data_IF_765887479492
#
_entry.id   IF_765887479492
#
_cell.length_a   1.000
_cell.length_b   1.000
_cell.length_c   1.000
_cell.angle_alpha   90.00
_cell.angle_beta   90.00
_cell.angle_gamma   90.00
#
_symmetry.space_group_name_H-M   'P 1'
#
loop_
_entity.id
_entity.type
_entity.pdbx_description
1 polymer ?
#
# COMPACT_ATOMS: atom_id res chain seq x y z
N UNK A 1 -18.83 -11.10 21.10
CA UNK A 1 -18.83 -9.82 20.49
C UNK A 1 -17.84 -10.14 19.18
N UNK A 2 -17.91 -10.29 17.87
CA UNK A 2 -17.48 -10.42 17.38
C UNK A 2 -16.48 -9.29 16.75
N UNK A 3 -15.10 -10.08 16.56
CA UNK A 3 -13.45 -9.07 16.51
C UNK A 3 -12.99 -9.37 15.01
N UNK A 4 -13.47 -10.74 14.70
CA UNK A 4 -12.68 -10.94 13.07
C UNK A 4 -13.62 -11.77 12.41
N UNK A 5 -14.06 -10.96 11.26
CA UNK A 5 -14.66 -11.25 10.23
C UNK A 5 -14.31 -11.53 8.74
N UNK A 6 -14.75 -12.65 8.25
CA UNK A 6 -13.85 -13.34 7.13
C UNK A 6 -14.64 -13.69 6.59
N UNK A 7 -14.73 -13.24 4.96
CA UNK A 7 -15.34 -13.35 4.07
C UNK A 7 -14.75 -13.55 2.65
N UNK A 8 -13.47 -13.83 3.12
CA UNK A 8 -12.56 -14.21 1.49
C UNK A 8 -13.63 -15.54 0.43
N UNK A 9 -13.93 -14.91 -0.60
CA UNK A 9 -13.83 -15.74 -2.15
C UNK A 9 -15.27 -16.14 -1.73
N UNK A 10 -16.80 -14.93 -1.40
CA UNK A 10 -17.56 -14.97 -1.60
C UNK A 10 -18.66 -14.21 -2.57
N UNK A 11 -18.08 -13.76 -3.68
CA UNK A 11 -18.66 -13.18 -4.63
C UNK A 11 -19.83 -11.62 -4.00
N UNK A 12 -19.44 -11.22 -2.69
CA UNK A 12 -20.03 -10.26 -2.02
C UNK A 12 -20.52 -9.09 -2.94
N UNK A 13 -19.69 -8.43 -3.96
CA UNK A 13 -19.69 -7.61 -5.06
C UNK A 13 -19.76 -6.09 -4.19
N UNK A 14 -19.96 -4.95 -5.59
CA UNK A 14 -20.05 -3.62 -4.29
C UNK A 14 -21.50 -3.38 -3.84
N UNK A 15 -22.54 -4.32 -3.86
CA UNK A 15 -23.80 -4.33 -2.82
C UNK A 15 -23.64 -4.62 -1.60
N UNK A 16 -22.51 -5.78 -1.53
CA UNK A 16 -22.65 -6.29 -0.49
C UNK A 16 -21.38 -5.65 0.52
N UNK A 17 -20.44 -4.99 -0.20
CA UNK A 17 -19.65 -3.74 -0.02
C UNK A 17 -20.11 -2.82 0.83
N UNK A 18 -21.28 -2.21 0.43
CA UNK A 18 -22.12 -0.99 0.75
C UNK A 18 -22.64 -1.36 1.87
N UNK A 19 -23.37 -2.72 1.93
CA UNK A 19 -24.24 -3.56 3.41
C UNK A 19 -22.79 -3.67 4.27
N UNK A 20 -21.82 -4.44 3.99
CA UNK A 20 -20.96 -3.85 4.91
C UNK A 20 -20.46 -3.08 5.65
N UNK A 21 -19.93 -1.66 4.70
CA UNK A 21 -20.00 -0.34 4.93
C UNK A 21 -20.94 0.17 5.90
N UNK A 22 -22.16 0.13 5.64
CA UNK A 22 -23.46 0.32 6.64
C UNK A 22 -23.16 0.06 8.17
N UNK A 23 -22.82 -1.64 7.85
CA UNK A 23 -22.49 -2.17 9.30
C UNK A 23 -21.31 -1.38 10.34
N UNK A 24 -19.94 -1.51 9.11
CA UNK A 24 -18.93 -1.06 10.04
C UNK A 24 -19.12 0.68 10.39
N UNK A 25 -19.78 1.30 10.12
CA UNK A 25 -19.92 2.70 10.52
C UNK A 25 -20.45 2.89 12.23
N UNK A 26 -21.12 1.59 12.36
CA UNK A 26 -21.65 1.53 13.58
C UNK A 26 -21.14 0.35 14.56
N UNK A 27 -19.75 -0.59 14.22
CA UNK A 27 -19.53 -1.50 14.81
C UNK A 27 -18.04 -0.84 14.95
N UNK A 28 -18.35 -1.11 16.65
CA UNK A 28 -17.21 -1.33 17.68
C UNK A 28 -16.47 -1.94 18.41
N UNK A 29 -16.21 -3.64 17.67
CA UNK A 29 -16.02 -4.16 17.83
C UNK A 29 -14.88 -5.00 17.51
N UNK A 30 -15.35 -4.87 15.60
CA UNK A 30 -14.66 -5.95 15.09
C UNK A 30 -13.25 -5.08 14.54
N UNK A 31 -12.05 -5.64 14.63
CA UNK A 31 -11.00 -5.47 14.70
C UNK A 31 -9.92 -5.62 13.40
N UNK A 32 -10.47 -6.94 12.80
CA UNK A 32 -10.22 -7.69 11.34
C UNK A 32 -10.86 -7.93 10.76
N UNK A 33 -11.02 -7.40 9.23
CA UNK A 33 -12.31 -7.89 8.16
C UNK A 33 -11.49 -8.20 7.17
N UNK A 34 -11.59 -9.38 6.82
CA UNK A 34 -11.24 -9.90 5.65
C UNK A 34 -12.09 -10.04 4.69
N UNK A 35 -11.82 -9.38 3.18
CA UNK A 35 -12.60 -9.03 1.80
C UNK A 35 -11.91 -9.79 0.42
N UNK A 36 -10.92 -10.35 1.29
CA UNK A 36 -10.15 -11.42 -0.39
C UNK A 36 -10.87 -11.60 -1.70
N UNK A 37 -11.14 -11.34 -2.54
CA UNK A 37 -11.37 -12.61 -3.89
C UNK A 37 -13.06 -12.07 -3.93
N UNK A 38 -13.94 -10.79 -3.80
CA UNK A 38 -14.83 -10.50 -3.48
C UNK A 38 -15.61 -9.42 -4.90
N UNK A 39 -14.74 -9.45 -6.06
CA UNK A 39 -15.11 -8.18 -6.90
C UNK A 39 -15.97 -6.87 -6.08
N UNK A 40 -15.56 -6.64 -5.69
CA UNK A 40 -16.12 -5.44 -4.67
C UNK A 40 -16.07 -4.40 -5.51
N UNK A 41 -14.97 -4.19 -6.61
CA UNK A 41 -14.59 -3.04 -7.65
C UNK A 41 -14.54 -1.71 -6.54
N UNK A 42 -14.57 -0.69 -7.92
CA UNK A 42 -13.95 1.00 -7.09
C UNK A 42 -15.63 1.30 -6.22
N UNK A 43 -16.74 1.39 -6.87
CA UNK A 43 -18.09 1.63 -6.06
C UNK A 43 -18.21 1.03 -4.45
N UNK A 44 -17.55 -0.24 -4.62
CA UNK A 44 -17.61 -0.92 -2.99
C UNK A 44 -16.80 -0.31 -2.46
N UNK A 45 -15.54 0.12 -3.25
CA UNK A 45 -14.07 0.38 -2.26
C UNK A 45 -14.43 1.91 -1.58
N UNK A 46 -15.71 2.51 -2.57
CA UNK A 46 -16.32 4.38 -1.96
C UNK A 46 -16.97 3.72 -0.65
N UNK A 47 -17.77 2.97 -0.72
CA UNK A 47 -18.77 2.36 0.37
C UNK A 47 -17.71 2.31 1.59
N UNK A 48 -16.68 1.44 1.58
CA UNK A 48 -16.38 0.78 2.66
C UNK A 48 -15.13 2.19 2.93
N UNK A 49 -14.58 2.66 1.96
CA UNK A 49 -13.74 4.13 2.24
C UNK A 49 -14.68 4.90 3.05
N UNK A 50 -15.98 5.61 2.52
CA UNK A 50 -16.97 6.15 3.45
C UNK A 50 -17.28 5.81 5.17
N UNK A 51 -17.33 4.14 5.60
CA UNK A 51 -17.33 3.49 6.70
C UNK A 51 -16.48 3.50 7.42
N UNK A 52 -14.93 3.81 6.92
CA UNK A 52 -13.41 3.88 7.34
C UNK A 52 -13.09 4.96 7.88
N UNK A 53 -14.14 6.27 7.20
CA UNK A 53 -14.05 7.55 7.63
C UNK A 53 -14.67 7.91 9.40
N UNK A 54 -15.49 6.77 9.57
CA UNK A 54 -16.04 7.03 11.02
C UNK A 54 -15.12 5.77 11.88
N UNK A 55 -15.34 4.55 10.91
CA UNK A 55 -14.79 3.25 12.09
C UNK A 55 -13.69 3.47 12.80
N UNK A 56 -13.81 3.17 13.96
CA UNK A 56 -12.23 4.15 15.19
C UNK A 56 -11.76 2.12 15.92
N UNK A 57 -12.39 1.19 15.03
CA UNK A 57 -11.40 0.10 16.07
C UNK A 57 -11.26 -0.96 14.51
N UNK A 58 -11.73 -0.92 13.33
CA UNK A 58 -10.85 -1.94 12.42
C UNK A 58 -9.33 -1.19 12.48
N UNK A 59 -8.55 -2.30 12.13
CA UNK A 59 -7.05 -1.99 12.62
C UNK A 59 -6.62 -2.92 11.41
N UNK A 60 -7.09 -4.13 11.13
CA UNK A 60 -7.02 -4.80 9.67
C UNK A 60 -7.56 -4.98 8.69
N UNK A 61 -7.89 -4.61 7.66
CA UNK A 61 -8.13 -4.51 6.23
C UNK A 61 -7.85 -5.45 4.64
N UNK A 62 -8.41 -6.58 4.53
CA UNK A 62 -7.29 -7.10 3.68
C UNK A 62 -8.52 -7.19 2.51
N UNK A 63 -8.05 -6.08 1.36
CA UNK A 63 -8.81 -6.01 0.06
C UNK A 63 -8.16 -6.54 -1.05
N UNK A 64 -7.31 -7.64 -1.09
CA UNK A 64 -7.19 -8.16 -2.09
C UNK A 64 -7.76 -8.58 -3.08
N UNK A 65 -7.17 -8.63 -4.58
CA UNK A 65 -7.96 -9.16 -5.69
C UNK A 65 -9.70 -9.14 -5.50
N UNK A 66 -9.95 -7.34 -5.68
CA UNK A 66 -11.09 -6.87 -5.65
C UNK A 66 -11.50 -6.15 -6.56
N UNK A 67 -10.36 -6.05 -7.97
CA UNK A 67 -10.91 -5.44 -9.11
C UNK A 67 -10.74 -3.80 -8.50
N UNK A 68 -10.23 -3.06 -7.47
CA UNK A 68 -10.04 -1.72 -7.00
C UNK A 68 -9.24 -1.51 -8.20
N UNK A 69 -9.25 0.11 -8.49
CA UNK A 69 -8.81 0.96 -9.41
C UNK A 69 -8.52 2.01 -8.92
N UNK A 70 -7.74 3.02 -9.76
CA UNK A 70 -7.07 4.42 -9.55
C UNK A 70 -8.26 4.98 -8.58
N UNK A 71 -9.91 5.12 -9.17
CA UNK A 71 -10.88 5.77 -8.31
C UNK A 71 -11.08 4.66 -7.28
N UNK A 72 -11.12 3.32 -6.82
CA UNK A 72 -11.37 3.07 -5.94
C UNK A 72 -9.82 3.76 -4.58
N UNK A 73 -9.31 3.51 -5.33
CA UNK A 73 -7.76 3.65 -4.56
C UNK A 73 -8.03 5.12 -3.64
N UNK A 74 -8.61 6.33 -4.57
CA UNK A 74 -8.50 7.42 -4.06
C UNK A 74 -9.79 7.68 -2.93
N UNK A 75 -10.71 6.97 -3.23
CA UNK A 75 -11.98 6.74 -1.76
C UNK A 75 -11.32 5.95 -0.57
N UNK A 76 -10.07 5.16 -0.99
CA UNK A 76 -9.43 4.80 0.67
C UNK A 76 -8.58 5.67 0.56
N UNK A 77 -7.80 6.26 -0.22
CA UNK A 77 -6.73 7.41 0.20
C UNK A 77 -7.11 8.88 1.12
N UNK A 78 -8.44 9.08 0.67
CA UNK A 78 -9.07 10.15 1.91
C UNK A 78 -9.85 9.54 2.52
N UNK A 79 -10.50 8.21 2.73
CA UNK A 79 -10.71 7.48 4.51
C UNK A 79 -8.86 7.60 5.35
N UNK A 80 -8.13 7.00 4.27
CA UNK A 80 -7.45 7.45 5.07
C UNK A 80 -6.11 8.21 5.71
N UNK A 81 -6.58 9.39 4.82
CA UNK A 81 -6.22 10.83 5.79
C UNK A 81 -7.25 11.17 6.90
N UNK A 82 -8.19 10.60 7.67
CA UNK A 82 -9.58 10.92 8.11
C UNK A 82 -9.32 9.42 9.43
N UNK A 83 -9.02 8.53 8.80
CA UNK A 83 -9.32 7.48 9.96
C UNK A 83 -7.72 7.46 11.02
N UNK A 84 -8.60 7.12 12.38
CA UNK A 84 -7.25 6.94 13.53
C UNK A 84 -6.74 5.41 13.68
N UNK A 85 -7.26 4.77 13.35
CA UNK A 85 -7.54 3.21 13.16
C UNK A 85 -7.12 1.76 12.53
N UNK A 86 -6.78 2.60 11.82
CA UNK A 86 -5.87 1.19 10.42
C UNK A 86 -5.08 1.30 11.13
N UNK A 87 -4.42 0.32 10.97
CA UNK A 87 -2.93 0.16 10.85
C UNK A 87 -1.99 -1.23 10.03
N UNK A 88 -2.97 -1.67 9.04
CA UNK A 88 -2.74 -2.45 8.45
C UNK A 88 -3.75 -2.32 7.09
N UNK A 89 -3.44 -2.10 5.73
CA UNK A 89 -3.84 -1.99 4.62
C UNK A 89 -3.23 -3.20 3.66
N UNK A 90 -3.99 -3.96 2.86
CA UNK A 90 -3.65 -5.02 1.58
C UNK A 90 -4.60 -4.62 0.41
N UNK A 91 -4.05 -4.27 -0.26
CA UNK A 91 -4.46 -4.09 -1.69
C UNK A 91 -3.62 -4.72 -2.77
N UNK A 92 -3.16 -5.85 -2.32
CA UNK A 92 -2.76 -6.65 -3.49
C UNK A 92 -3.49 -7.28 -4.34
N UNK A 93 -3.02 -7.70 -5.60
CA UNK A 93 -3.70 -8.00 -6.87
C UNK A 93 -4.88 -7.03 -6.85
N UNK A 94 -4.99 -5.99 -7.14
CA UNK A 94 -5.77 -4.61 -7.53
C UNK A 94 -5.04 -4.32 -9.41
N UNK A 95 -5.71 -3.34 -9.49
CA UNK A 95 -6.04 -2.55 -10.83
C UNK A 95 -4.95 -1.40 -10.73
N UNK A 96 -4.49 -0.97 -9.39
CA UNK A 96 -4.26 0.04 -8.79
C UNK A 96 -3.06 0.96 -9.68
N UNK A 97 -3.52 1.62 -10.90
CA UNK A 97 -2.61 2.08 -11.56
C UNK A 97 -1.03 3.73 -10.80
N UNK A 98 -0.86 4.12 -11.78
CA UNK A 98 -0.29 5.53 -11.48
C UNK A 98 -0.86 6.39 -10.54
N UNK A 99 -2.46 6.79 -11.00
CA UNK A 99 -3.02 8.23 -9.88
C UNK A 99 -3.83 7.34 -8.41
N UNK A 100 -4.32 5.89 -8.72
CA UNK A 100 -4.42 5.37 -7.62
C UNK A 100 -3.38 5.35 -6.47
N UNK A 101 -2.15 5.12 -7.17
CA UNK A 101 -0.77 5.89 -6.09
C UNK A 101 -0.63 6.70 -5.61
N UNK A 102 -0.84 7.79 -6.67
CA UNK A 102 -0.75 8.80 -6.08
C UNK A 102 -1.78 9.72 -4.95
N UNK A 103 -2.83 8.96 -5.24
CA UNK A 103 -4.43 9.61 -4.30
C UNK A 103 -3.84 8.49 -2.39
N UNK A 104 -3.18 7.47 -2.95
CA UNK A 104 -2.60 6.57 -1.75
C UNK A 104 -1.56 7.66 -1.29
N UNK A 105 -0.77 8.06 -2.01
CA UNK A 105 0.74 8.61 -1.32
C UNK A 105 0.28 9.92 -0.45
N UNK A 106 -0.67 10.70 -1.29
CA UNK A 106 -1.09 12.08 -1.08
C UNK A 106 -1.96 11.67 0.63
N UNK A 107 -2.27 10.58 0.49
CA UNK A 107 -3.05 9.99 2.13
C UNK A 107 -1.49 9.87 2.98
N UNK A 108 -0.41 9.42 2.75
CA UNK A 108 0.41 8.66 3.72
C UNK A 108 1.10 9.99 3.70
N UNK A 109 1.16 11.14 3.49
CA UNK A 109 2.03 11.85 3.95
C UNK A 109 1.26 12.81 5.28
N UNK A 110 -0.13 12.35 5.32
CA UNK A 110 -0.93 12.67 6.27
C UNK A 110 -1.20 11.24 7.24
N UNK A 111 -1.21 10.31 7.06
CA UNK A 111 -1.81 9.10 7.57
C UNK A 111 -0.73 8.92 8.71
N UNK A 112 -1.06 8.87 9.84
CA UNK A 112 -0.15 8.69 11.09
C UNK A 112 -0.65 7.45 12.09
N UNK A 113 -1.32 6.44 11.20
CA UNK A 113 -1.61 5.29 11.64
C UNK A 113 -1.36 4.19 10.86
N UNK A 114 -1.33 4.02 9.87
CA UNK A 114 -0.99 3.49 9.02
C UNK A 114 0.57 2.44 9.17
N UNK A 115 0.73 1.43 9.22
CA UNK A 115 2.02 0.07 9.73
C UNK A 115 2.51 0.00 8.76
N UNK A 116 1.83 -1.24 7.77
CA UNK A 116 1.42 -2.12 6.70
C UNK A 116 0.70 -1.44 5.52
N UNK A 117 1.24 -1.57 4.39
CA UNK A 117 0.63 -1.35 3.12
C UNK A 117 0.93 -2.01 2.01
N UNK A 118 0.12 -3.13 1.62
CA UNK A 118 0.67 -3.81 0.42
C UNK A 118 0.37 -3.55 -1.05
N UNK A 119 0.81 -3.24 -1.46
CA UNK A 119 0.43 -2.49 -2.90
C UNK A 119 0.92 -3.36 -3.81
N UNK A 120 1.63 -5.21 -3.37
CA UNK A 120 2.05 -6.00 -4.41
C UNK A 120 0.82 -5.89 -5.38
N UNK A 121 1.22 -6.94 -6.82
CA UNK A 121 0.95 -7.15 -8.07
C UNK A 121 -0.54 -6.22 -8.47
N UNK A 122 -0.12 -4.82 -8.63
CA UNK A 122 -0.83 -3.83 -9.38
C UNK A 122 0.27 -3.42 -10.30
N UNK A 123 -0.13 -1.79 -10.94
CA UNK A 123 0.52 -1.08 -12.65
C UNK A 123 0.54 0.01 -12.03
N UNK A 124 1.72 0.22 -10.79
CA UNK A 124 1.93 1.23 -10.69
C UNK A 124 3.01 2.18 -11.01
N UNK A 125 3.47 1.41 -11.18
CA UNK A 125 4.90 2.23 -12.65
C UNK A 125 5.91 2.96 -11.75
N UNK A 126 6.86 3.99 -12.74
CA UNK A 126 7.64 4.74 -12.33
C UNK A 126 6.85 5.94 -11.80
N UNK A 127 5.59 6.12 -12.65
CA UNK A 127 5.12 7.53 -12.11
C UNK A 127 4.15 7.44 -10.69
N UNK A 128 4.24 6.45 -9.96
CA UNK A 128 2.81 6.22 -9.23
C UNK A 128 4.08 5.81 -7.79
N UNK A 129 5.14 5.23 -8.48
CA UNK A 129 6.25 4.88 -7.47
C UNK A 129 6.83 6.57 -7.11
N UNK A 130 7.13 7.45 -7.69
CA UNK A 130 7.38 8.94 -7.34
C UNK A 130 6.48 9.32 -6.60
N UNK A 131 5.57 9.37 -6.99
CA UNK A 131 4.22 9.64 -5.44
C UNK A 131 4.54 9.26 -4.15
N UNK A 132 4.65 7.91 -4.27
CA UNK A 132 5.02 7.20 -3.16
C UNK A 132 6.04 7.51 -2.52
N UNK A 133 7.07 7.40 -3.17
CA UNK A 133 8.60 8.15 -2.90
C UNK A 133 8.42 9.33 -1.83
N UNK A 134 8.13 10.39 -2.39
CA UNK A 134 7.93 11.81 -2.22
C UNK A 134 6.64 11.67 -0.83
N UNK A 135 5.71 10.20 -0.42
CA UNK A 135 5.28 10.54 0.47
C UNK A 135 5.88 9.69 1.87
N UNK A 136 7.04 9.03 1.23
CA UNK A 136 7.88 8.62 2.26
C UNK A 136 8.80 9.51 3.07
N UNK A 137 9.19 10.84 2.07
CA UNK A 137 10.10 11.64 2.68
C UNK A 137 9.19 12.83 3.90
N UNK A 138 7.80 12.40 3.42
CA UNK A 138 7.06 13.16 4.66
C UNK A 138 6.74 11.85 5.93
N UNK A 139 5.80 10.85 5.16
CA UNK A 139 5.74 10.14 6.14
C UNK A 139 6.41 9.26 6.94
N UNK A 140 5.93 9.28 8.70
CA UNK A 140 6.63 9.10 9.78
C UNK A 140 6.19 7.81 10.68
N UNK A 141 5.19 7.20 10.11
CA UNK A 141 4.69 5.68 10.61
C UNK A 141 4.76 4.57 10.35
N UNK A 142 4.85 4.60 8.57
CA UNK A 142 4.80 3.31 7.96
C UNK A 142 6.15 2.95 8.00
N UNK A 143 5.86 1.57 8.36
CA UNK A 143 6.96 0.12 8.82
C UNK A 143 7.26 -0.54 7.67
N UNK A 144 6.35 -0.85 7.31
CA UNK A 144 5.93 -1.73 6.18
C UNK A 144 5.48 -1.76 4.44
N UNK A 145 5.97 -1.60 3.34
CA UNK A 145 5.45 -1.40 2.36
C UNK A 145 6.04 -2.33 1.32
N UNK A 146 5.36 -3.25 0.91
CA UNK A 146 5.14 -4.17 -0.03
C UNK A 146 4.81 -3.10 -1.64
N UNK A 147 5.94 -3.62 -2.54
CA UNK A 147 5.81 -3.03 -3.85
C UNK A 147 5.81 -3.91 -4.70
N UNK A 148 6.27 -5.39 -4.68
CA UNK A 148 6.72 -6.46 -5.39
C UNK A 148 5.65 -6.39 -6.64
N UNK A 149 5.96 -6.62 -7.66
CA UNK A 149 5.35 -6.72 -8.87
C UNK A 149 4.59 -6.01 -9.36
N UNK A 150 5.10 -4.71 -9.80
CA UNK A 150 4.88 -3.06 -10.18
C UNK A 150 4.70 -2.39 -10.89
N UNK A 151 5.94 -3.27 -11.69
CA UNK A 151 6.69 -1.93 -13.00
C UNK A 151 7.00 -0.96 -12.98
N UNK A 152 7.83 -1.08 -11.42
CA UNK A 152 8.36 0.44 -11.42
C UNK A 152 9.65 0.98 -12.25
N UNK A 153 10.47 -0.03 -12.55
CA UNK A 153 11.39 0.27 -13.11
C UNK A 153 12.67 0.89 -12.75
N UNK A 154 13.65 1.76 -13.31
CA UNK A 154 14.88 2.34 -12.59
C UNK A 154 14.92 3.93 -11.95
N UNK A 155 13.59 4.45 -12.76
CA UNK A 155 13.68 5.57 -12.18
C UNK A 155 12.53 5.69 -10.84
N UNK A 156 11.80 5.10 -10.93
CA UNK A 156 10.83 4.97 -9.43
C UNK A 156 12.07 4.47 -8.49
N UNK A 157 12.32 2.96 -9.23
CA UNK A 157 13.61 2.76 -7.68
C UNK A 157 14.70 3.85 -6.94
N UNK A 158 15.23 5.17 -8.16
CA UNK A 158 15.87 6.24 -7.57
C UNK A 158 15.06 7.19 -6.74
N UNK A 159 13.39 7.47 -6.85
CA UNK A 159 12.54 8.38 -6.54
C UNK A 159 12.91 7.61 -4.76
N UNK A 160 12.50 6.30 -4.44
CA UNK A 160 12.76 5.04 -3.47
C UNK A 160 14.43 5.55 -2.58
N UNK A 161 15.27 5.70 -3.64
CA UNK A 161 16.63 5.64 -3.13
C UNK A 161 16.47 6.65 -2.34
N UNK A 162 16.60 8.01 -2.94
CA UNK A 162 16.01 9.46 -2.13
C UNK A 162 14.89 9.60 -1.19
N UNK A 163 13.81 9.09 -1.22
CA UNK A 163 13.38 9.06 0.42
C UNK A 163 14.00 8.35 0.69
N UNK A 164 14.36 7.00 1.24
CA UNK A 164 15.19 6.42 2.14
C UNK A 164 16.04 6.59 2.56
N UNK A 165 17.10 7.83 1.91
CA UNK A 165 18.02 9.10 2.59
C UNK A 165 17.36 9.52 3.46
N UNK A 166 16.07 10.10 3.60
CA UNK A 166 15.51 10.67 4.60
C UNK A 166 14.74 10.01 6.02
N UNK A 167 13.81 8.98 5.18
CA UNK A 167 12.76 8.53 6.38
C UNK A 167 13.21 7.69 6.96
N UNK A 168 12.79 7.82 8.78
CA UNK A 168 13.71 7.12 9.22
C UNK A 168 12.49 6.21 10.30
N UNK A 169 11.71 5.65 9.51
CA UNK A 169 10.49 5.05 10.15
C UNK A 169 10.17 3.61 8.88
N UNK A 170 10.45 3.49 7.79
CA UNK A 170 10.28 2.45 6.98
C UNK A 170 11.72 1.17 7.40
N UNK A 171 11.00 0.18 8.07
CA UNK A 171 12.09 -0.86 7.91
C UNK A 171 12.43 -2.05 6.89
N UNK A 172 11.07 -1.47 6.23
CA UNK A 172 10.90 -3.11 4.98
C UNK A 172 10.21 -2.42 3.90
N UNK A 173 11.23 -2.67 3.01
CA UNK A 173 10.54 -2.13 1.51
C UNK A 173 10.47 -3.42 0.44
N UNK A 174 9.74 -3.82 -0.04
CA UNK A 174 9.70 -4.84 -0.64
C UNK A 174 9.61 -4.45 -2.55
N UNK A 175 10.92 -4.75 -3.09
CA UNK A 175 10.56 -4.11 -4.67
C UNK A 175 11.09 -5.08 -5.56
N UNK A 176 10.69 -6.36 -5.17
CA UNK A 176 10.92 -7.40 -5.95
C UNK A 176 10.05 -7.35 -7.41
N UNK A 177 10.87 -8.30 -8.25
CA UNK A 177 10.31 -8.17 -9.75
C UNK A 177 9.68 -6.72 -10.23
N UNK A 178 10.09 -5.77 -9.90
CA UNK A 178 10.01 -4.54 -10.78
C UNK A 178 10.62 -4.23 -11.49
N UNK A 179 11.56 -4.79 -12.40
CA UNK A 179 12.18 -4.25 -13.38
C UNK A 179 13.51 -3.34 -12.88
N UNK A 180 13.78 -3.11 -11.98
CA UNK A 180 14.83 -1.90 -11.66
C UNK A 180 16.05 -2.05 -11.90
N UNK A 181 16.14 -3.10 -12.76
CA UNK A 181 18.24 -2.98 -12.99
C UNK A 181 18.75 -2.73 -12.34
N UNK A 182 20.11 -2.80 -12.82
CA UNK A 182 21.60 -2.15 -12.10
C UNK A 182 21.47 -0.86 -11.71
N UNK A 183 21.21 -0.04 -12.72
CA UNK A 183 20.96 1.52 -11.96
C UNK A 183 19.90 1.78 -10.25
N UNK A 184 19.16 0.98 -10.71
CA UNK A 184 17.72 1.07 -10.01
C UNK A 184 18.45 0.48 -8.72
N UNK A 185 19.10 -0.56 -8.42
CA UNK A 185 19.68 -1.21 -7.83
C UNK A 185 20.88 -0.30 -6.93
N UNK A 186 21.87 0.34 -7.68
CA UNK A 186 22.97 1.46 -7.30
C UNK A 186 22.34 2.70 -6.59
N UNK A 187 20.96 3.03 -7.03
CA UNK A 187 20.25 3.84 -6.21
C UNK A 187 19.56 3.68 -4.88
N UNK A 188 19.29 2.20 -4.80
CA UNK A 188 19.00 1.83 -3.42
C UNK A 188 20.01 1.27 -2.46
N UNK A 189 20.76 1.14 -3.02
CA UNK A 189 22.74 0.87 -2.19
C UNK A 189 23.04 1.84 -1.85
N UNK A 190 23.04 2.98 -2.81
CA UNK A 190 23.85 4.15 -2.05
C UNK A 190 22.88 5.24 -0.70
N UNK A 191 21.15 4.76 -0.93
CA UNK A 191 20.79 5.63 0.20
C UNK A 191 20.81 4.55 1.62
N UNK A 192 21.70 3.32 1.63
CA UNK A 192 21.99 2.51 2.50
C UNK A 192 22.87 3.25 3.18
N UNK A 193 23.99 4.00 2.93
CA UNK A 193 24.90 4.84 3.34
C UNK A 193 24.59 5.82 4.35
N UNK A 194 23.41 6.37 4.46
CA UNK A 194 22.49 7.55 5.48
C UNK A 194 20.84 6.94 5.99
N UNK A 195 20.69 5.23 5.45
CA UNK A 195 19.95 5.01 6.46
C UNK A 195 20.05 3.82 6.87
N UNK A 196 20.02 3.86 8.40
CA UNK A 196 20.23 2.96 9.14
C UNK A 196 18.91 2.29 9.86
N UNK A 197 17.62 2.15 9.54
CA UNK A 197 16.56 2.20 10.31
C UNK A 197 15.89 0.84 9.26
N UNK A 198 16.38 0.48 7.62
CA UNK A 198 15.91 -0.20 6.78
C UNK A 198 16.43 -1.25 7.08
N UNK A 199 15.57 -2.77 7.79
CA UNK A 199 16.17 -3.86 7.87
C UNK A 199 15.87 -4.91 7.00
N UNK A 200 14.77 -4.69 5.96
CA UNK A 200 14.32 -5.29 4.64
C UNK A 200 14.55 -5.10 3.65
N UNK A 201 15.37 -4.74 2.63
CA UNK A 201 14.97 -4.40 1.11
C UNK A 201 15.08 -5.59 0.73
N UNK A 202 14.11 -5.97 0.08
CA UNK A 202 13.75 -6.82 -0.79
C UNK A 202 14.09 -7.11 -2.44
N UNK A 203 14.96 -6.93 -3.02
CA UNK A 203 15.27 -6.58 -4.48
C UNK A 203 15.49 -7.88 -5.32
N UNK A 204 14.64 -7.77 -6.91
CA UNK A 204 14.94 -8.76 -7.81
C UNK A 204 16.27 -8.47 -8.17
N UNK A 205 17.66 -9.08 -8.32
CA UNK A 205 19.25 -8.52 -9.29
C UNK A 205 19.30 -9.51 -9.83
N UNK A 206 19.06 -10.21 -11.25
CA UNK A 206 19.35 -11.17 -11.83
C UNK A 206 21.08 -11.20 -11.92
N UNK A 207 21.97 -12.80 -11.60
CA UNK A 207 23.35 -12.99 -11.08
C UNK A 207 24.29 -12.52 -11.82
N UNK A 208 23.95 -11.75 -13.10
CA UNK A 208 25.43 -11.10 -13.86
C UNK A 208 25.34 -10.06 -13.38
N UNK A 209 24.61 -9.04 -12.31
CA UNK A 209 25.32 -7.60 -12.42
C UNK A 209 25.98 -7.74 -10.19
N UNK A 210 25.82 -8.75 -9.79
CA UNK A 210 26.59 -8.81 -8.54
C UNK A 210 27.87 -8.59 -8.14
N UNK A 211 28.74 -8.55 -9.75
CA UNK A 211 29.95 -8.64 -9.50
C UNK A 211 30.68 -6.81 -9.78
N UNK A 212 29.39 -6.01 -10.00
CA UNK A 212 29.83 -4.85 -9.93
C UNK A 212 29.82 -3.60 -8.41
N UNK A 213 28.84 -4.76 -7.34
CA UNK A 213 28.63 -3.99 -6.27
C UNK A 213 29.67 -4.37 -5.31
N UNK A 214 30.52 -5.40 -5.67
CA UNK A 214 31.98 -5.27 -4.36
C UNK A 214 33.34 -4.54 -4.81
#
# INVERSE_FOLDING_TARGET
TLTTLSLDDNEIGHIGAQLLGNALRHNTTLITLNLRQNNIGDAGAQCLGDALRHNTTLTTLNLQQNAIGDAGAQYLGDALRRNMALTTLSLKWNQIGNLGAQYLGDALKHNTTLITLNLSYNEIGAVGAHYLGDALEHNTTLTTLDLSVNEIGHVGAQDFGNALRHNKTLTTLDLERNQIGHYGAQYLVNALRYNTVIIILALFIPCLYLRSFI
#
